data_IF_775953114471
#
_entry.id   IF_775953114471
#
_cell.length_a   1.000
_cell.length_b   1.000
_cell.length_c   1.000
_cell.angle_alpha   90.00
_cell.angle_beta   90.00
_cell.angle_gamma   90.00
#
_symmetry.space_group_name_H-M   'P 1'
#
loop_
_entity.id
_entity.type
_entity.pdbx_description
1 polymer ?
#
# COMPACT_ATOMS: atom_id res chain seq x y z
N UNK A 1 1.59 31.07 9.17
CA UNK A 1 2.28 29.08 8.86
C UNK A 1 2.93 28.87 10.33
N UNK A 2 2.17 28.16 11.11
CA UNK A 2 2.44 27.44 12.16
C UNK A 2 3.22 26.11 11.98
N UNK A 3 4.77 26.08 12.05
CA UNK A 3 5.50 24.60 11.91
C UNK A 3 4.38 23.41 12.51
N UNK A 4 4.12 22.91 11.88
CA UNK A 4 3.51 21.46 12.67
C UNK A 4 4.76 20.58 13.25
N UNK A 5 4.73 20.48 14.63
CA UNK A 5 5.70 19.62 15.27
C UNK A 5 5.92 18.27 15.17
N UNK A 6 7.71 18.27 14.12
CA UNK A 6 7.59 17.11 14.01
C UNK A 6 6.79 15.57 14.86
N UNK A 7 6.46 14.75 14.26
CA UNK A 7 5.71 13.87 15.12
C UNK A 7 7.08 12.64 15.13
N UNK A 8 7.45 12.28 16.54
CA UNK A 8 8.46 11.40 16.64
C UNK A 8 8.16 10.38 17.00
N UNK A 9 7.03 9.49 16.68
CA UNK A 9 6.79 8.60 17.54
C UNK A 9 7.16 7.02 16.88
N UNK A 10 7.59 7.36 15.50
CA UNK A 10 8.48 6.18 14.87
C UNK A 10 10.34 6.87 14.50
N UNK A 11 10.46 7.60 15.57
CA UNK A 11 11.93 7.87 15.70
C UNK A 11 13.25 6.83 15.90
N UNK A 12 13.82 6.65 15.12
CA UNK A 12 14.36 5.31 15.32
C UNK A 12 14.39 4.50 13.98
N UNK A 13 13.01 4.29 14.07
CA UNK A 13 12.86 2.82 12.61
C UNK A 13 12.95 3.31 11.24
N UNK A 14 13.78 2.40 10.49
CA UNK A 14 14.19 2.67 9.24
C UNK A 14 13.40 1.61 7.76
N UNK A 15 12.43 2.81 7.27
CA UNK A 15 11.99 1.87 6.34
C UNK A 15 12.33 1.99 5.16
N UNK A 16 12.60 0.93 4.39
CA UNK A 16 12.72 1.16 3.02
C UNK A 16 11.40 0.77 1.44
N UNK A 17 11.56 1.79 0.66
CA UNK A 17 10.29 1.27 -0.08
C UNK A 17 11.27 1.17 -1.36
N UNK A 18 11.06 0.16 -2.02
CA UNK A 18 11.70 -0.54 -3.41
C UNK A 18 10.45 -0.39 -4.55
N UNK A 19 10.75 -0.33 -5.15
CA UNK A 19 9.82 -0.14 -6.43
C UNK A 19 9.08 1.61 -6.52
N UNK A 20 8.43 1.64 -7.96
CA UNK A 20 7.49 2.63 -8.01
C UNK A 20 6.13 2.48 -8.39
N UNK A 21 5.80 1.42 -7.49
CA UNK A 21 4.28 1.79 -6.77
C UNK A 21 4.08 2.77 -6.12
N UNK A 22 2.61 3.08 -6.20
CA UNK A 22 2.04 4.04 -5.62
C UNK A 22 1.40 3.56 -3.86
N UNK A 23 1.15 2.76 -3.83
CA UNK A 23 0.59 2.04 -2.33
C UNK A 23 1.59 1.91 -1.71
N UNK A 24 3.15 1.90 -1.80
CA UNK A 24 4.07 1.63 -1.11
C UNK A 24 5.05 2.86 -0.99
N UNK A 25 4.64 4.01 -1.78
CA UNK A 25 4.83 6.02 -1.56
C UNK A 25 4.09 6.01 -0.80
N UNK A 26 2.31 5.50 -0.73
CA UNK A 26 1.50 6.11 0.45
C UNK A 26 1.80 5.75 2.04
N UNK A 27 3.12 4.49 1.82
CA UNK A 27 3.00 3.60 3.09
C UNK A 27 4.22 4.32 3.83
N UNK A 28 5.34 4.47 2.82
CA UNK A 28 6.53 5.32 2.80
C UNK A 28 6.05 6.55 4.25
N UNK A 29 5.17 7.31 2.80
CA UNK A 29 4.52 8.48 3.50
C UNK A 29 3.83 8.65 4.85
N UNK A 30 3.46 7.77 5.36
CA UNK A 30 2.34 7.98 6.29
C UNK A 30 3.21 8.07 7.51
N UNK A 31 4.14 6.41 7.50
CA UNK A 31 5.30 6.36 8.49
C UNK A 31 6.09 7.51 8.40
N UNK A 32 6.71 8.10 7.71
CA UNK A 32 7.79 8.87 7.27
C UNK A 32 7.05 10.71 8.41
N UNK A 33 5.36 10.64 8.02
CA UNK A 33 4.97 11.95 9.05
C UNK A 33 4.63 11.60 10.60
N UNK A 34 4.70 10.14 10.95
CA UNK A 34 4.79 9.87 12.01
C UNK A 34 6.42 9.58 12.73
N UNK A 35 7.13 9.71 12.03
CA UNK A 35 8.65 10.08 12.31
C UNK A 35 9.87 8.97 11.93
N UNK A 36 9.36 7.78 11.40
CA UNK A 36 10.23 7.28 10.55
C UNK A 36 10.88 7.63 9.72
N UNK A 37 12.13 6.88 9.51
CA UNK A 37 13.07 7.40 8.47
C UNK A 37 12.80 6.49 7.40
N UNK A 38 12.60 7.06 6.39
CA UNK A 38 11.99 6.40 5.15
C UNK A 38 13.04 6.62 3.79
N UNK A 39 13.40 5.44 2.98
CA UNK A 39 14.55 5.47 1.97
C UNK A 39 13.66 4.92 0.50
N UNK A 40 13.70 5.67 -0.15
CA UNK A 40 13.25 4.83 -1.44
C UNK A 40 14.03 4.18 -2.64
N UNK A 41 14.01 3.30 -3.10
CA UNK A 41 14.97 2.48 -3.97
C UNK A 41 14.18 2.11 -5.22
N UNK A 42 14.53 2.69 -6.61
CA UNK A 42 13.44 2.91 -7.77
C UNK A 42 13.88 3.82 -8.65
N UNK A 43 13.10 4.15 -9.75
CA UNK A 43 12.60 5.04 -10.68
C UNK A 43 12.40 6.20 -10.15
N UNK A 44 12.59 7.25 -10.26
CA UNK A 44 12.20 8.75 -9.71
C UNK A 44 10.79 9.19 -10.12
N UNK A 45 9.99 9.77 -9.26
CA UNK A 45 8.37 10.01 -9.24
C UNK A 45 7.82 10.56 -11.03
N UNK A 46 7.33 9.75 -11.56
CA UNK A 46 6.73 10.31 -13.05
C UNK A 46 5.44 11.12 -12.59
N UNK A 47 4.88 11.64 -11.14
CA UNK A 47 3.53 12.50 -11.21
C UNK A 47 3.73 13.61 -10.25
N UNK A 48 3.37 14.47 -10.23
CA UNK A 48 2.99 15.35 -8.89
C UNK A 48 2.66 14.89 -7.75
N UNK A 49 1.59 14.15 -7.64
CA UNK A 49 1.13 13.00 -6.71
C UNK A 49 2.20 12.28 -5.88
N UNK A 50 2.97 11.69 -6.97
CA UNK A 50 4.18 10.83 -6.40
C UNK A 50 5.54 11.69 -5.61
N UNK A 51 5.65 12.72 -6.23
CA UNK A 51 6.67 13.61 -5.99
C UNK A 51 6.21 14.23 -4.83
N UNK A 52 5.30 14.23 -4.20
CA UNK A 52 4.81 14.50 -3.04
C UNK A 52 4.47 13.99 -1.78
N UNK A 53 3.84 12.77 -2.48
CA UNK A 53 4.00 11.08 -1.34
C UNK A 53 5.83 11.13 -0.75
N UNK A 54 6.25 11.20 -1.66
CA UNK A 54 7.61 10.86 -1.38
C UNK A 54 8.71 12.46 -1.35
N UNK A 55 8.18 13.24 -0.63
CA UNK A 55 8.71 14.46 -0.70
C UNK A 55 9.90 14.13 0.58
N UNK A 56 10.96 14.62 0.26
CA UNK A 56 11.85 15.21 1.61
C UNK A 56 12.54 13.39 2.35
N UNK A 57 12.06 12.12 1.19
CA UNK A 57 13.07 10.70 1.18
C UNK A 57 13.90 10.77 0.40
N UNK A 58 14.97 10.44 0.71
CA UNK A 58 16.30 10.22 0.00
C UNK A 58 16.21 9.00 -0.71
N UNK A 59 16.66 9.20 -2.13
CA UNK A 59 16.34 8.11 -3.33
C UNK A 59 17.66 7.70 -3.25
N UNK A 60 17.58 6.06 -3.28
CA UNK A 60 19.26 5.58 -3.39
C UNK A 60 19.34 5.09 -4.95
N UNK A 61 20.10 5.50 -5.44
CA UNK A 61 20.61 6.41 -6.76
C UNK A 61 21.51 4.76 -7.65
N UNK A 62 21.95 4.25 -6.93
CA UNK A 62 23.46 3.48 -6.83
C UNK A 62 23.17 1.85 -5.95
N UNK A 63 23.59 0.61 -6.46
CA UNK A 63 23.19 -0.52 -5.91
C UNK A 63 24.00 -0.64 -4.19
N UNK A 64 25.19 0.05 -4.41
CA UNK A 64 25.54 0.57 -3.01
C UNK A 64 24.98 0.69 -1.85
N UNK A 65 24.54 2.11 -2.10
CA UNK A 65 23.53 2.99 -1.45
C UNK A 65 22.20 2.24 -0.58
N UNK A 66 21.70 1.71 -1.91
CA UNK A 66 20.38 0.91 -1.77
C UNK A 66 20.76 -0.62 -1.16
N UNK A 67 21.92 -1.47 -1.34
CA UNK A 67 22.31 -2.47 -0.34
C UNK A 67 22.62 -2.36 0.99
N UNK A 68 22.73 -1.02 1.61
CA UNK A 68 23.36 -0.75 2.61
C UNK A 68 22.04 -0.12 3.67
N UNK A 69 21.33 0.34 2.71
CA UNK A 69 19.76 0.43 3.68
C UNK A 69 18.84 -0.58 3.35
N UNK A 70 19.33 -1.54 2.99
CA UNK A 70 18.43 -2.77 2.63
C UNK A 70 18.69 -3.72 3.85
N UNK A 71 19.73 -3.38 4.12
CA UNK A 71 20.70 -4.51 5.44
C UNK A 71 20.30 -4.00 6.54
N UNK A 72 20.54 -2.48 6.65
CA UNK A 72 19.68 -1.85 8.19
C UNK A 72 18.50 -1.52 7.97
N UNK A 73 17.96 -2.00 6.85
CA UNK A 73 15.73 -1.43 7.22
C UNK A 73 15.26 -2.32 8.43
N UNK A 74 14.43 -1.69 8.90
CA UNK A 74 13.38 -2.12 10.09
C UNK A 74 12.49 -2.73 9.60
N UNK A 75 11.59 -2.22 8.04
CA UNK A 75 11.20 -2.72 7.32
C UNK A 75 11.30 -2.61 6.25
N UNK A 76 10.62 -3.33 5.23
CA UNK A 76 10.84 -3.03 3.93
C UNK A 76 9.84 -3.30 3.21
N UNK A 77 9.11 -2.20 1.87
CA UNK A 77 7.98 -2.36 1.66
C UNK A 77 8.19 -2.18 0.04
N UNK A 78 7.47 -3.27 -0.71
CA UNK A 78 7.88 -3.60 -2.31
C UNK A 78 6.69 -3.37 -2.94
N UNK A 79 6.56 -2.47 -3.56
CA UNK A 79 5.29 -2.57 -4.71
C UNK A 79 6.04 -2.76 -6.44
N UNK A 80 4.93 -2.63 -7.35
CA UNK A 80 5.66 -2.35 -8.98
C UNK A 80 7.04 -2.67 -9.48
N UNK A 81 7.25 -2.28 -10.09
CA UNK A 81 8.94 -2.75 -10.77
C UNK A 81 10.12 -2.61 -9.69
N UNK A 82 10.22 -3.20 -9.03
CA UNK A 82 10.83 -3.47 -7.71
C UNK A 82 12.41 -4.46 -8.88
N UNK A 83 13.26 -3.55 -8.32
CA UNK A 83 14.71 -3.95 -8.98
C UNK A 83 15.03 -5.55 -8.12
N UNK A 84 14.78 -5.72 -7.08
CA UNK A 84 14.83 -6.44 -5.65
C UNK A 84 13.48 -7.83 -6.65
N UNK A 85 13.71 -8.80 -6.06
CA UNK A 85 12.59 -9.71 -5.54
C UNK A 85 12.68 -10.24 -4.39
N UNK A 86 11.72 -10.95 -3.82
CA UNK A 86 11.52 -11.47 -2.46
C UNK A 86 12.91 -12.35 -1.73
N UNK A 87 13.04 -13.00 -2.70
CA UNK A 87 14.09 -13.64 -2.12
C UNK A 87 16.21 -13.26 -1.74
N UNK A 88 15.77 -12.35 -3.20
CA UNK A 88 16.84 -10.94 -2.64
C UNK A 88 16.85 -10.39 -1.64
N UNK A 89 15.80 -9.65 -1.48
CA UNK A 89 15.65 -8.80 -0.62
C UNK A 89 16.37 -9.88 0.69
N UNK A 90 15.22 -10.93 0.92
CA UNK A 90 15.65 -12.18 1.80
C UNK A 90 16.70 -11.91 2.44
N UNK A 91 17.97 -12.35 1.39
CA UNK A 91 19.42 -12.61 1.27
C UNK A 91 20.37 -11.47 1.71
N UNK A 92 19.72 -10.07 1.43
CA UNK A 92 20.33 -8.71 2.18
C UNK A 92 19.84 -8.68 3.54
N UNK A 93 18.40 -8.87 3.67
CA UNK A 93 18.09 -8.70 5.53
C UNK A 93 16.88 -9.72 5.39
N UNK A 94 17.98 -10.46 6.38
CA UNK A 94 17.39 -11.41 6.64
C UNK A 94 16.25 -11.26 8.01
N UNK A 95 15.82 -10.85 8.29
CA UNK A 95 15.57 -9.87 9.77
C UNK A 95 14.66 -9.28 10.17
N UNK A 96 14.19 -8.20 8.82
CA UNK A 96 13.09 -7.46 8.34
C UNK A 96 11.91 -8.08 8.11
N UNK A 97 10.42 -7.38 8.72
CA UNK A 97 9.74 -8.20 7.85
C UNK A 97 9.74 -7.13 6.71
N UNK A 98 9.26 -8.12 5.39
CA UNK A 98 9.10 -7.69 3.95
C UNK A 98 7.22 -7.26 3.95
N UNK A 99 6.57 -6.38 3.47
CA UNK A 99 5.58 -6.26 2.51
C UNK A 99 5.55 -6.06 1.52
N UNK A 100 4.92 -7.22 1.10
CA UNK A 100 4.60 -6.88 -0.85
C UNK A 100 3.21 -6.38 -0.96
N UNK A 101 2.84 -5.28 -1.84
CA UNK A 101 1.95 -4.84 -2.14
C UNK A 101 1.63 -5.33 -3.51
N UNK A 102 0.61 -6.12 -4.10
CA UNK A 102 0.27 -6.41 -5.72
C UNK A 102 -0.92 -5.95 -5.01
N UNK A 103 -2.02 -6.11 -6.98
CA UNK A 103 -3.13 -5.77 -7.27
C UNK A 103 -4.02 -6.88 -6.51
N UNK A 104 -3.57 -7.92 -6.81
CA UNK A 104 -5.11 -9.36 -6.46
C UNK A 104 -3.92 -10.26 -5.64
N UNK A 105 -3.04 -9.76 -4.97
CA UNK A 105 -2.27 -11.07 -4.15
C UNK A 105 -0.90 -11.46 -4.70
N UNK A 106 0.35 -12.09 -3.89
CA UNK A 106 1.21 -12.43 -5.04
C UNK A 106 0.93 -14.02 -5.24
N UNK A 107 -0.59 -14.39 -4.86
CA UNK A 107 -1.13 -15.88 -5.22
C UNK A 107 -2.52 -15.90 -5.67
N UNK A 108 -2.84 -17.30 -6.20
CA UNK A 108 -4.14 -17.23 -6.43
C UNK A 108 -4.30 -16.77 -8.22
N UNK A 109 -5.16 -17.04 -8.68
CA UNK A 109 -5.72 -17.17 -10.08
C UNK A 109 -5.74 -15.81 -10.46
N UNK A 110 -5.85 -15.04 -10.11
CA UNK A 110 -5.81 -13.78 -10.99
C UNK A 110 -4.56 -12.68 -10.32
N UNK A 111 -3.84 -13.39 -9.26
CA UNK A 111 -2.30 -12.65 -9.12
C UNK A 111 -1.85 -12.02 -10.42
N UNK A 112 -1.76 -12.41 -11.42
CA UNK A 112 -1.97 -11.92 -12.55
C UNK A 112 -2.48 -11.09 -13.81
N UNK A 113 -3.41 -10.67 -13.57
CA UNK A 113 -4.50 -9.92 -13.78
C UNK A 113 -4.38 -8.45 -13.98
N UNK A 114 -4.43 -7.70 -15.44
CA UNK A 114 -3.67 -6.38 -15.90
C UNK A 114 -4.81 -5.62 -14.73
N UNK A 115 -4.26 -4.91 -14.00
CA UNK A 115 -5.08 -3.79 -12.99
C UNK A 115 -4.67 -2.81 -13.07
N UNK A 116 -5.95 -1.59 -13.13
CA UNK A 116 -5.56 -0.13 -12.50
C UNK A 116 -6.72 0.13 -11.20
N UNK A 117 -6.24 1.55 -11.06
CA UNK A 117 -7.08 1.59 -9.59
C UNK A 117 -8.49 1.61 -9.96
N UNK A 118 -9.05 1.59 -11.31
CA UNK A 118 -10.24 2.10 -11.14
C UNK A 118 -11.15 0.20 -11.17
N UNK A 119 -10.45 -0.72 -11.98
CA UNK A 119 -11.05 -2.18 -11.95
C UNK A 119 -10.17 -2.87 -10.91
N UNK A 120 -9.36 -2.43 -9.88
CA UNK A 120 -9.29 -2.61 -8.34
C UNK A 120 -10.34 -2.46 -7.80
N UNK A 121 -11.04 -1.03 -7.99
CA UNK A 121 -12.18 -0.09 -6.79
C UNK A 121 -13.20 -1.04 -7.39
N UNK A 122 -13.83 -1.57 -8.45
CA UNK A 122 -14.74 -2.25 -8.50
C UNK A 122 -14.83 -3.69 -8.24
N UNK A 123 -13.62 -4.59 -8.51
CA UNK A 123 -13.53 -5.74 -8.64
C UNK A 123 -13.49 -6.23 -7.09
N UNK A 124 -13.26 -4.92 -5.90
CA UNK A 124 -12.99 -5.27 -4.56
C UNK A 124 -14.69 -5.03 -3.97
N UNK A 125 -15.97 -4.74 -4.85
CA UNK A 125 -16.97 -3.90 -4.27
C UNK A 125 -17.46 -3.07 -3.80
N UNK A 126 -16.63 -2.38 -3.22
CA UNK A 126 -16.61 -1.12 -2.85
C UNK A 126 -17.30 0.11 -3.16
N UNK A 127 -16.81 0.41 -4.67
CA UNK A 127 -17.71 0.95 -5.78
C UNK A 127 -19.30 0.85 -5.38
N UNK A 128 -19.78 -0.52 -5.14
CA UNK A 128 -21.72 -0.22 -4.48
C UNK A 128 -21.86 0.56 -3.68
N UNK A 129 -20.57 0.90 -3.29
CA UNK A 129 -20.71 1.78 -1.76
C UNK A 129 -20.49 3.39 -1.33
N UNK A 130 -19.80 3.56 -2.60
CA UNK A 130 -19.87 5.34 -2.36
C UNK A 130 -20.93 6.17 -2.90
N UNK A 131 -21.58 6.75 -1.89
CA UNK A 131 -22.97 7.10 -1.65
C UNK A 131 -23.51 8.23 -3.03
N UNK A 132 -24.16 7.80 -3.29
CA UNK A 132 -25.47 8.45 -4.43
C UNK A 132 -26.82 7.49 -4.55
N UNK A 133 -27.96 8.19 -4.26
CA UNK A 133 -28.78 7.48 -5.07
C UNK A 133 -28.38 7.80 -6.83
N UNK A 134 -28.27 6.57 -7.68
CA UNK A 134 -28.13 6.63 -9.33
C UNK A 134 -30.34 6.48 -9.69
N UNK A 135 -30.55 8.04 -9.63
CA UNK A 135 -31.52 8.48 -9.98
C UNK A 135 -32.15 7.51 -11.64
N UNK A 136 -31.10 7.18 -12.35
CA UNK A 136 -31.25 6.30 -13.64
C UNK A 136 -30.04 5.44 -13.60
N UNK A 137 -30.55 4.32 -13.71
CA UNK A 137 -29.76 3.30 -13.77
C UNK A 137 -29.12 2.84 -15.22
N UNK A 138 -29.69 3.59 -16.25
CA UNK A 138 -28.93 4.02 -17.90
C UNK A 138 -27.67 4.68 -17.49
N UNK A 139 -27.21 5.40 -16.41
CA UNK A 139 -26.09 6.39 -16.57
C UNK A 139 -24.71 5.25 -16.39
N UNK A 140 -23.95 5.82 -17.07
CA UNK A 140 -22.22 4.72 -16.73
C UNK A 140 -21.58 5.01 -15.17
N UNK A 141 -20.78 3.93 -14.66
CA UNK A 141 -20.45 3.53 -13.19
C UNK A 141 -19.49 4.98 -13.00
N UNK A 142 -19.86 5.65 -12.07
CA UNK A 142 -18.57 6.97 -11.75
C UNK A 142 -17.43 6.36 -11.17
N UNK A 143 -16.61 6.80 -11.50
CA UNK A 143 -15.27 6.40 -11.73
C UNK A 143 -14.68 7.67 -10.12
N UNK A 144 -14.11 7.01 -9.54
CA UNK A 144 -13.44 7.62 -7.94
C UNK A 144 -12.41 8.32 -8.36
N UNK A 145 -12.19 9.84 -8.30
CA UNK A 145 -11.27 10.72 -8.42
C UNK A 145 -9.78 10.45 -7.73
N UNK A 146 -8.53 9.91 -8.31
CA UNK A 146 -7.35 10.23 -7.77
C UNK A 146 -6.99 8.40 -7.93
N UNK A 147 -6.51 8.03 -6.77
CA UNK A 147 -5.56 6.93 -6.57
C UNK A 147 -5.97 6.45 -5.35
N UNK A 148 -7.44 6.17 -5.35
CA UNK A 148 -8.15 5.99 -3.97
C UNK A 148 -7.50 4.25 -3.31
N UNK A 149 -7.62 3.62 -4.28
CA UNK A 149 -6.92 2.22 -4.03
C UNK A 149 -5.49 2.02 -3.55
N UNK A 150 -4.61 2.91 -3.94
CA UNK A 150 -3.81 2.73 -3.42
C UNK A 150 -3.29 3.40 -2.06
N UNK A 151 -4.39 4.65 -1.62
CA UNK A 151 -4.07 5.13 -0.58
C UNK A 151 -4.62 4.12 0.73
N UNK A 152 -5.71 3.17 -0.09
CA UNK A 152 -6.25 2.55 0.93
C UNK A 152 -5.16 1.23 0.87
N UNK A 153 -4.74 1.04 0.18
CA UNK A 153 -3.86 -0.79 0.36
C UNK A 153 -2.48 0.07 1.19
N UNK A 154 -1.49 0.92 0.70
CA UNK A 154 -0.72 1.80 1.38
C UNK A 154 -0.81 1.87 3.14
N UNK A 155 -2.14 2.36 3.24
CA UNK A 155 -2.41 2.13 4.64
C UNK A 155 -2.44 1.13 5.39
N UNK A 156 -3.15 -0.05 4.60
CA UNK A 156 -3.07 -1.50 5.08
C UNK A 156 -1.96 -1.91 5.36
N UNK A 157 -0.87 -1.76 4.03
CA UNK A 157 0.78 -1.84 4.15
C UNK A 157 1.26 -1.51 5.41
N UNK A 158 1.00 0.00 5.57
CA UNK A 158 1.35 0.75 7.07
C UNK A 158 1.50 -0.34 8.11
N UNK A 159 -0.04 -0.61 8.53
CA UNK A 159 -0.79 -1.50 9.66
C UNK A 159 0.14 -2.50 9.94
N UNK A 160 0.02 -3.46 8.70
CA UNK A 160 0.53 -4.27 8.35
C UNK A 160 1.81 -4.88 8.90
N UNK A 161 2.80 -3.80 7.87
CA UNK A 161 3.87 -3.32 8.38
C UNK A 161 4.32 -3.62 10.13
N UNK A 162 3.92 -2.42 10.60
CA UNK A 162 3.73 -1.87 11.74
C UNK A 162 3.41 -3.15 12.73
N UNK A 163 2.33 -3.74 12.42
CA UNK A 163 2.26 -5.20 13.50
C UNK A 163 3.23 -5.92 13.86
N UNK A 164 3.59 -6.38 12.43
CA UNK A 164 5.09 -7.08 12.50
C UNK A 164 6.03 -6.70 13.31
N UNK A 165 6.31 -5.29 12.65
CA UNK A 165 7.80 -4.64 13.60
C UNK A 165 7.00 -4.65 14.94
N UNK A 166 6.28 -4.35 15.68
CA UNK A 166 6.16 -4.01 17.03
C UNK A 166 5.59 -5.42 17.43
N UNK A 167 5.14 -6.61 16.71
CA UNK A 167 5.60 -8.38 17.02
C UNK A 167 6.50 -9.04 17.19
N UNK A 168 7.66 -8.17 16.67
CA UNK A 168 8.77 -8.57 16.43
C UNK A 168 8.92 -9.81 15.99
N UNK A 169 8.21 -9.77 14.52
CA UNK A 169 8.19 -11.23 13.70
C UNK A 169 9.08 -10.88 12.31
N UNK A 170 10.11 -11.23 12.85
CA UNK A 170 11.83 -11.01 12.08
C UNK A 170 11.37 -12.06 11.13
N UNK A 171 11.48 -11.80 9.97
CA UNK A 171 11.76 -12.39 8.65
C UNK A 171 9.94 -12.58 7.91
N UNK A 172 9.61 -12.14 8.66
CA UNK A 172 7.88 -12.02 8.32
C UNK A 172 7.92 -11.83 6.79
N UNK A 173 7.26 -12.56 5.75
CA UNK A 173 6.75 -11.77 4.51
C UNK A 173 5.35 -11.70 4.55
N UNK A 174 5.02 -10.47 4.40
CA UNK A 174 3.26 -10.55 4.28
C UNK A 174 3.14 -9.80 3.17
N UNK A 175 1.82 -10.48 2.56
CA UNK A 175 1.37 -10.16 1.02
C UNK A 175 -0.09 -9.15 1.33
N UNK A 176 0.05 -8.08 0.89
CA UNK A 176 -1.20 -7.16 0.74
C UNK A 176 -1.17 -6.92 -0.76
N UNK A 177 -2.45 -7.51 -0.76
CA UNK A 177 -3.71 -7.54 -1.86
C UNK A 177 -4.69 -6.20 -2.15
N UNK A 178 -4.24 -5.48 -2.97
CA UNK A 178 -4.87 -4.12 -2.79
C UNK A 178 -6.79 -4.11 -3.11
N UNK A 179 -7.27 -4.82 -3.84
CA UNK A 179 -8.47 -5.66 -4.07
C UNK A 179 -8.97 -5.65 -2.91
N UNK A 180 -8.16 -6.94 -1.34
CA UNK A 180 -9.01 -7.59 -0.38
C UNK A 180 -8.60 -5.85 0.54
N UNK A 181 -8.11 -5.44 0.10
CA UNK A 181 -7.69 -4.05 1.49
C UNK A 181 -8.59 -3.62 0.94
N UNK A 182 -9.07 -3.14 -0.08
CA UNK A 182 -10.54 -2.43 -0.42
C UNK A 182 -11.86 -3.13 -0.12
N UNK A 183 -11.87 -4.08 -0.30
CA UNK A 183 -12.90 -5.33 0.18
C UNK A 183 -13.18 -4.84 1.87
N UNK A 184 -12.68 -5.18 2.52
CA UNK A 184 -12.36 -4.76 4.01
C UNK A 184 -13.18 -3.63 4.32
N UNK A 185 -13.36 -2.19 3.74
CA UNK A 185 -14.61 -1.06 3.58
C UNK A 185 -15.62 -1.70 3.07
N UNK A 186 -16.10 -2.66 2.66
CA UNK A 186 -16.92 -4.03 2.26
C UNK A 186 -17.49 -4.40 3.37
N UNK A 187 -16.94 -4.52 4.63
CA UNK A 187 -17.23 -5.54 5.40
C UNK A 187 -18.28 -5.87 6.05
N UNK A 188 -19.35 -4.83 6.08
CA UNK A 188 -20.87 -5.22 6.49
C UNK A 188 -21.61 -5.81 5.37
N UNK A 189 -21.99 -5.44 4.17
CA UNK A 189 -21.93 -5.82 3.15
C UNK A 189 -21.69 -7.61 2.15
N UNK A 190 -20.33 -7.21 2.78
CA UNK A 190 -19.63 -8.75 2.09
C UNK A 190 -20.23 -9.35 3.49
N UNK A 191 -20.18 -8.96 4.90
CA UNK A 191 -20.71 -10.15 5.58
C UNK A 191 -22.39 -10.50 5.53
N UNK A 192 -23.10 -9.57 5.04
CA UNK A 192 -24.54 -9.87 4.59
C UNK A 192 -25.03 -10.70 3.27
N UNK A 193 -23.79 -10.77 2.37
CA UNK A 193 -23.91 -11.33 1.13
C UNK A 193 -23.21 -13.08 1.59
N UNK A 194 -22.36 -12.88 2.35
CA UNK A 194 -22.07 -14.30 2.89
C UNK A 194 -22.50 -15.01 3.87
N UNK A 195 -23.35 -14.36 4.67
CA UNK A 195 -24.66 -15.16 5.65
C UNK A 195 -25.87 -15.19 4.69
N UNK A 196 -26.14 -14.82 3.48
CA UNK A 196 -27.14 -14.84 2.68
C UNK A 196 -28.53 -13.69 2.64
N UNK A 197 -28.04 -12.67 3.68
CA UNK A 197 -28.76 -12.05 3.95
C UNK A 197 -28.60 -10.72 2.80
N UNK A 198 -29.76 -9.94 2.16
CA UNK A 198 -30.04 -9.05 1.37
C UNK A 198 -29.47 -7.99 1.72
N UNK A 199 -28.47 -7.85 0.98
CA UNK A 199 -27.57 -5.96 0.91
C UNK A 199 -28.92 -4.83 1.28
N UNK A 200 -27.98 -4.20 2.17
CA UNK A 200 -28.96 -2.58 2.38
C UNK A 200 -29.07 -2.31 0.81
N UNK A 201 -30.77 -1.92 1.10
CA UNK A 201 -31.11 -1.33 0.24
C UNK A 201 -30.64 0.14 -0.42
N UNK A 202 -30.52 0.71 -1.31
CA UNK A 202 -29.89 2.45 -1.32
C UNK A 202 -31.10 2.95 -0.96
N UNK A 203 -30.95 3.85 0.11
CA UNK A 203 -32.25 4.64 0.50
C UNK A 203 -32.06 5.96 -1.03
#
# INVERSE_FOLDING_TARGET
MTYKSSMTLLAGLSVVQVGDGPAAAVCGYVLAEIGARSTCIGSKPETLLRAYLNHGKPIATNAATAGASLEKADLIVREGSAPYDLLALRRINPSAPIVTISPYGDTGPQANDPATDLTLFFASGIARLLTGQIDDLSEAPIRPVGEQSAFIAGLAAACAGMHAVLGNQRGATIDVSIQEALATLAMTELARAGLGRKSFERK
#
